data_IF_192501779794
#
_entry.id   IF_192501779794
#
_cell.length_a   1.000
_cell.length_b   1.000
_cell.length_c   1.000
_cell.angle_alpha   90.00
_cell.angle_beta   90.00
_cell.angle_gamma   90.00
#
_symmetry.space_group_name_H-M   'P 1'
#
loop_
_entity.id
_entity.type
_entity.pdbx_description
1 polymer ?
#
# COMPACT_ATOMS: atom_id res chain seq x y z
N UNK A 1 4.43 5.41 14.11
CA UNK A 1 4.83 4.49 12.95
C UNK A 1 4.56 6.13 12.23
N UNK A 2 5.23 5.70 10.68
CA UNK A 2 5.00 7.10 9.96
C UNK A 2 4.67 6.14 8.58
N UNK A 3 3.08 7.16 7.61
CA UNK A 3 2.61 6.00 6.38
C UNK A 3 2.87 7.27 5.99
N UNK A 4 3.95 6.72 4.37
CA UNK A 4 4.23 7.90 3.46
C UNK A 4 3.28 7.54 1.94
N UNK A 5 2.50 8.29 1.59
CA UNK A 5 1.86 8.19 0.72
C UNK A 5 1.89 9.43 -0.60
N UNK A 6 1.31 8.77 -1.94
CA UNK A 6 0.81 9.43 -2.89
C UNK A 6 -0.64 9.92 -2.94
N UNK A 7 -1.27 11.40 -3.12
CA UNK A 7 -2.39 11.84 -3.01
C UNK A 7 -3.21 11.23 -3.33
N UNK A 8 -3.29 10.40 -5.31
CA UNK A 8 -4.17 9.71 -5.68
C UNK A 8 -3.81 8.28 -5.71
N UNK A 9 -3.71 7.72 -4.64
CA UNK A 9 -2.91 6.17 -4.43
C UNK A 9 -3.80 5.10 -3.85
N UNK A 10 -4.89 4.32 -4.88
CA UNK A 10 -5.77 3.33 -4.16
C UNK A 10 -5.45 2.51 -3.13
N UNK A 11 -3.65 2.34 -3.25
CA UNK A 11 -2.93 1.22 -2.37
C UNK A 11 -3.05 2.09 -1.25
N UNK A 12 -2.85 3.59 -1.41
CA UNK A 12 -2.31 3.90 -0.21
C UNK A 12 -4.03 3.70 0.98
N UNK A 13 -4.93 4.44 -0.15
CA UNK A 13 -6.37 4.24 0.91
C UNK A 13 -6.45 3.06 1.35
N UNK A 14 -6.16 1.75 0.86
CA UNK A 14 -6.28 0.52 1.51
C UNK A 14 -5.14 0.20 3.22
N UNK A 15 -4.27 0.64 2.75
CA UNK A 15 -3.26 0.56 4.06
C UNK A 15 -3.84 1.69 5.15
N UNK A 16 -4.63 2.78 5.00
CA UNK A 16 -5.05 3.56 5.52
C UNK A 16 -6.46 3.26 6.75
N UNK A 17 -7.10 2.08 5.61
CA UNK A 17 -8.12 1.58 6.67
C UNK A 17 -8.10 0.92 7.82
N UNK A 18 -7.04 -0.06 7.66
CA UNK A 18 -6.47 -0.37 8.97
C UNK A 18 -6.60 0.44 10.05
N UNK A 19 -5.51 1.35 10.03
CA UNK A 19 -5.18 2.32 11.10
C UNK A 19 -6.65 2.81 11.54
N UNK A 20 -7.41 3.23 11.11
CA UNK A 20 -9.22 3.30 11.65
C UNK A 20 -9.30 2.61 12.36
N UNK A 21 -9.27 1.50 11.57
CA UNK A 21 -10.45 0.74 12.20
C UNK A 21 -9.34 -0.12 13.84
N UNK A 22 -8.53 -0.28 13.32
CA UNK A 22 -7.71 -0.65 15.08
C UNK A 22 -7.40 0.81 15.65
N UNK A 23 -7.65 1.95 15.51
CA UNK A 23 -7.35 3.85 16.40
C UNK A 23 -5.73 3.26 16.27
N UNK A 24 -5.24 3.01 15.54
CA UNK A 24 -3.50 3.02 15.66
C UNK A 24 -3.10 4.17 15.20
N UNK A 25 -2.54 5.07 16.31
CA UNK A 25 -1.66 6.25 15.98
C UNK A 25 -0.58 6.38 15.03
N UNK A 26 -0.88 7.08 13.81
CA UNK A 26 0.26 7.19 12.78
C UNK A 26 0.68 9.11 12.68
N UNK A 27 1.11 8.78 12.12
CA UNK A 27 1.93 10.18 10.68
C UNK A 27 1.66 9.93 9.83
N UNK A 28 0.59 10.70 8.59
CA UNK A 28 0.41 10.88 7.54
C UNK A 28 1.66 11.81 6.50
N UNK A 29 2.17 11.48 5.81
CA UNK A 29 2.82 12.23 4.97
C UNK A 29 2.64 11.70 3.70
N UNK A 30 1.97 12.71 3.15
CA UNK A 30 1.84 13.13 1.60
C UNK A 30 3.16 13.54 0.33
N UNK A 31 3.30 12.15 -0.39
CA UNK A 31 4.73 12.82 -0.96
C UNK A 31 4.13 13.16 -2.19
N UNK A 32 4.76 14.11 -2.47
CA UNK A 32 4.26 14.59 -4.48
C UNK A 32 4.44 13.84 -5.37
N UNK A 33 3.94 13.51 -6.39
CA UNK A 33 3.57 12.76 -6.95
C UNK A 33 4.87 12.57 -7.78
N UNK A 34 5.49 13.51 -8.53
CA UNK A 34 6.97 13.47 -8.63
C UNK A 34 8.12 13.08 -8.39
N UNK A 35 7.84 12.74 -6.85
CA UNK A 35 8.74 12.57 -5.51
C UNK A 35 9.43 11.09 -6.02
N UNK A 36 10.27 10.92 -6.42
CA UNK A 36 11.08 9.44 -6.70
C UNK A 36 12.42 9.44 -5.53
N UNK A 37 12.83 10.20 -5.54
CA UNK A 37 13.75 10.48 -4.48
C UNK A 37 13.99 9.84 -3.02
N UNK A 38 12.52 10.39 -2.74
CA UNK A 38 12.18 10.01 -1.05
C UNK A 38 11.94 8.37 -0.89
N UNK A 39 10.64 7.56 -1.96
CA UNK A 39 10.52 6.34 -2.03
C UNK A 39 11.93 5.24 -2.41
N UNK A 40 13.07 6.00 -3.17
CA UNK A 40 14.05 5.25 -3.64
C UNK A 40 14.82 5.45 -2.62
N UNK A 41 15.28 6.09 -1.81
CA UNK A 41 15.99 5.89 -0.23
C UNK A 41 15.40 5.46 0.73
N UNK A 42 14.43 5.23 0.68
CA UNK A 42 13.58 4.39 1.92
C UNK A 42 13.83 2.56 1.29
N UNK A 43 12.68 2.34 0.60
CA UNK A 43 13.13 0.85 -0.12
C UNK A 43 13.81 1.10 -1.33
N UNK A 44 14.68 1.80 -2.17
CA UNK A 44 14.91 0.88 -3.73
C UNK A 44 14.29 1.03 -4.63
N UNK A 45 12.82 1.42 -4.64
CA UNK A 45 12.19 1.42 -5.78
C UNK A 45 10.88 2.76 -5.36
N UNK A 46 10.13 3.20 -6.41
CA UNK A 46 9.35 4.38 -6.62
C UNK A 46 7.89 4.00 -6.27
N UNK A 47 7.60 3.20 -5.38
CA UNK A 47 6.45 2.82 -5.08
C UNK A 47 5.53 3.24 -3.83
N UNK A 48 4.69 3.27 -3.45
CA UNK A 48 4.11 3.78 -2.46
C UNK A 48 2.56 2.90 -2.17
N UNK A 49 2.19 2.52 -0.92
CA UNK A 49 2.63 3.26 0.29
C UNK A 49 3.81 2.51 0.63
N UNK A 50 4.48 3.86 1.93
CA UNK A 50 5.51 3.10 2.63
C UNK A 50 5.29 3.47 4.07
N UNK A 51 5.03 1.92 5.14
CA UNK A 51 5.36 2.18 6.37
C UNK A 51 6.85 2.76 6.99
N UNK A 52 6.55 3.44 7.66
CA UNK A 52 8.00 3.53 8.58
C UNK A 52 7.55 2.98 9.74
N UNK A 53 8.17 1.50 10.50
CA UNK A 53 8.13 0.94 11.80
C UNK A 53 8.52 1.77 12.78
N UNK A 54 8.28 1.82 14.20
CA UNK A 54 9.01 2.22 15.49
C UNK A 54 10.54 1.83 15.43
N UNK A 55 10.57 0.85 15.00
CA UNK A 55 12.27 -0.31 14.80
C UNK A 55 12.93 1.07 13.38
N UNK A 56 11.89 1.68 13.54
CA UNK A 56 13.25 2.03 11.84
C UNK A 56 12.57 1.76 10.70
N UNK A 57 12.69 -0.17 10.42
CA UNK A 57 12.87 -0.17 9.27
C UNK A 57 11.27 -0.14 8.53
N UNK A 58 11.11 -0.34 7.12
CA UNK A 58 10.13 -0.16 6.18
C UNK A 58 9.53 -1.20 5.75
N UNK A 59 8.36 -1.17 5.19
CA UNK A 59 7.65 -1.71 4.31
C UNK A 59 7.20 -1.21 3.81
N UNK A 60 7.09 -1.45 1.86
CA UNK A 60 6.86 -0.67 0.73
C UNK A 60 5.71 -1.88 0.27
N UNK A 61 5.24 -2.46 0.59
CA UNK A 61 3.80 -3.51 -0.16
C UNK A 61 2.74 -3.34 0.95
N UNK A 62 1.51 -2.95 0.26
CA UNK A 62 0.45 -2.46 0.84
C UNK A 62 -0.17 -3.78 1.68
N UNK A 63 -0.48 -4.94 0.97
CA UNK A 63 -1.20 -6.10 1.90
C UNK A 63 -0.16 -6.66 2.78
N UNK A 64 1.19 -6.11 2.69
CA UNK A 64 2.14 -6.79 4.11
C UNK A 64 2.34 -5.67 5.27
N UNK A 65 1.88 -4.69 4.86
CA UNK A 65 1.35 -3.08 5.60
C UNK A 65 0.27 -3.54 6.48
N UNK A 66 -0.90 -4.25 5.78
CA UNK A 66 -2.24 -4.14 6.09
C UNK A 66 -1.86 -5.74 7.38
N UNK A 67 -1.03 -6.86 6.82
CA UNK A 67 -1.51 -7.86 7.65
C UNK A 67 -0.12 -7.51 9.06
N UNK A 68 0.79 -6.99 8.51
CA UNK A 68 1.56 -6.09 10.07
C UNK A 68 0.68 -5.35 11.19
N UNK A 69 -0.40 -4.01 10.27
CA UNK A 69 -1.02 -3.41 11.43
C UNK A 69 -1.93 -4.59 12.22
N UNK A 70 -2.30 -5.15 11.03
CA UNK A 70 -3.35 -6.40 11.70
C UNK A 70 -2.73 -6.83 12.70
N UNK A 71 -1.75 -7.79 13.15
CA UNK A 71 -0.96 -8.52 14.21
C UNK A 71 -0.72 -7.53 14.90
N UNK A 72 -0.42 -6.67 14.81
CA UNK A 72 0.23 -5.28 15.98
C UNK A 72 0.00 -5.37 17.73
N UNK A 73 -1.36 -5.51 17.73
CA UNK A 73 -2.06 -5.64 19.05
C UNK A 73 -2.45 -6.66 19.40
N UNK A 74 -2.43 -7.72 18.75
CA UNK A 74 -2.52 -9.50 18.85
C UNK A 74 -3.86 -10.08 18.68
N UNK A 75 -4.87 -9.12 18.55
CA UNK A 75 -6.26 -8.72 18.12
C UNK A 75 -6.43 -8.99 16.60
N UNK A 76 -5.85 -9.87 15.64
CA UNK A 76 -6.71 -9.67 14.22
C UNK A 76 -7.91 -9.89 14.06
N UNK A 77 -8.69 -8.74 12.98
CA UNK A 77 -9.75 -8.60 12.80
C UNK A 77 -9.80 -9.08 11.74
N UNK A 78 -9.06 -9.02 10.09
CA UNK A 78 -9.27 -9.60 9.16
C UNK A 78 -8.77 -10.85 9.49
N UNK A 79 -10.43 -11.71 8.62
CA UNK A 79 -10.20 -13.32 8.97
C UNK A 79 -10.15 -13.94 7.41
N UNK A 80 -9.20 -15.06 7.50
CA UNK A 80 -8.82 -15.69 5.73
C UNK A 80 -10.25 -15.93 4.88
N UNK A 81 -10.08 -15.79 3.88
CA UNK A 81 -11.62 -15.95 3.02
C UNK A 81 -11.43 -17.58 2.96
N UNK A 82 -12.44 -18.19 2.73
CA UNK A 82 -13.12 -19.49 2.79
C UNK A 82 -12.37 -20.21 1.41
N UNK A 83 -12.30 -19.33 0.26
CA UNK A 83 -11.75 -20.11 -0.78
C UNK A 83 -10.69 -18.86 -1.22
N UNK A 84 -9.49 -19.01 -1.07
CA UNK A 84 -8.42 -18.22 -0.93
C UNK A 84 -7.72 -18.55 -2.17
N UNK A 85 -8.00 -19.63 -2.79
CA UNK A 85 -7.12 -19.63 -4.62
C UNK A 85 -7.65 -18.73 -5.09
N UNK A 86 -9.14 -18.74 -5.39
CA UNK A 86 -9.56 -18.57 -6.20
C UNK A 86 -9.59 -17.13 -6.18
N UNK A 87 -9.63 -16.31 -4.83
CA UNK A 87 -9.49 -15.45 -4.33
C UNK A 87 -8.29 -14.40 -4.88
N UNK A 88 -6.96 -15.03 -4.78
CA UNK A 88 -5.92 -14.58 -4.82
C UNK A 88 -5.62 -14.62 -6.88
N UNK A 89 -6.41 -15.25 -7.84
CA UNK A 89 -6.13 -14.89 -8.86
C UNK A 89 -7.13 -13.97 -9.28
N UNK A 90 -8.56 -13.43 -8.53
CA UNK A 90 -9.15 -12.48 -8.73
C UNK A 90 -8.59 -11.01 -8.14
N UNK A 91 -8.42 -11.42 -7.82
CA UNK A 91 -7.27 -10.14 -6.94
C UNK A 91 -6.18 -9.54 -8.07
N UNK A 92 -5.56 -10.66 -8.39
CA UNK A 92 -4.64 -10.34 -9.85
C UNK A 92 -5.14 -9.78 -10.53
N UNK A 93 -5.97 -10.44 -11.28
CA UNK A 93 -7.01 -9.67 -12.21
C UNK A 93 -7.19 -8.27 -11.96
N UNK A 94 -8.07 -8.61 -11.18
CA UNK A 94 -8.57 -6.80 -10.99
C UNK A 94 -7.17 -5.48 -11.00
N UNK A 95 -6.16 -6.27 -9.82
CA UNK A 95 -4.60 -4.93 -9.95
C UNK A 95 -4.49 -4.79 -11.55
N UNK A 96 -4.24 -5.91 -12.15
CA UNK A 96 -4.09 -5.21 -13.60
C UNK A 96 -5.07 -4.80 -14.27
N UNK A 97 -6.81 -4.88 -14.51
CA UNK A 97 -7.31 -3.97 -14.59
C UNK A 97 -7.38 -2.62 -14.34
N UNK A 98 -7.05 -2.52 -13.02
CA UNK A 98 -6.76 -0.98 -12.21
C UNK A 98 -5.91 -0.45 -12.22
N UNK A 99 -4.78 -1.05 -12.47
CA UNK A 99 -3.66 -0.37 -13.25
C UNK A 99 -3.51 0.23 -14.32
N UNK A 100 -4.34 -0.55 -15.69
CA UNK A 100 -4.27 -0.04 -17.07
C UNK A 100 -5.67 0.96 -16.97
N UNK A 101 -6.56 1.03 -16.34
CA UNK A 101 -7.59 2.23 -15.97
C UNK A 101 -6.52 3.62 -15.18
N UNK A 102 -5.89 3.48 -14.60
CA UNK A 102 -5.26 4.77 -13.87
C UNK A 102 -4.30 5.45 -14.63
N UNK A 103 -3.43 4.50 -15.39
CA UNK A 103 -2.39 4.48 -16.55
C UNK A 103 -3.22 5.39 -17.66
N UNK A 104 -4.42 4.87 -18.18
CA UNK A 104 -5.32 5.65 -19.17
C UNK A 104 -5.74 6.64 -19.16
N UNK A 105 -6.51 7.16 -17.85
CA UNK A 105 -6.84 8.82 -17.43
C UNK A 105 -5.94 9.58 -16.80
N UNK A 106 -4.49 9.34 -17.08
CA UNK A 106 -3.29 10.30 -16.37
C UNK A 106 -3.01 10.54 -15.29
N UNK A 107 -3.70 10.03 -14.18
CA UNK A 107 -3.74 9.97 -12.81
C UNK A 107 -2.58 9.36 -12.10
N UNK A 108 -2.09 8.37 -13.00
CA UNK A 108 -0.35 7.99 -12.50
C UNK A 108 0.54 7.94 -13.90
N UNK A 109 0.81 8.88 -14.53
CA UNK A 109 1.48 8.93 -15.86
C UNK A 109 2.88 8.07 -15.39
N UNK A 110 3.51 8.49 -14.43
CA UNK A 110 4.67 7.85 -13.55
C UNK A 110 4.05 6.78 -12.77
N UNK A 111 3.84 5.78 -12.90
CA UNK A 111 3.70 4.71 -12.22
C UNK A 111 4.65 3.62 -12.91
N UNK A 112 5.62 3.10 -12.37
CA UNK A 112 6.24 2.15 -13.08
C UNK A 112 5.27 1.27 -13.65
N UNK A 113 5.39 0.89 -14.63
CA UNK A 113 4.52 -0.25 -15.33
C UNK A 113 5.13 -1.27 -14.68
N UNK A 114 3.82 -2.25 -13.80
CA UNK A 114 4.06 -3.29 -13.00
C UNK A 114 4.74 -4.38 -14.78
N UNK A 115 5.54 -4.57 -14.45
CA UNK A 115 6.12 -5.43 -15.54
C UNK A 115 6.06 -6.74 -15.04
N UNK A 116 5.29 -7.46 -15.41
CA UNK A 116 4.80 -8.88 -15.71
C UNK A 116 6.19 -9.88 -16.03
#
# INVERSE_FOLDING_TARGET
>A
MKLFVYDHCPYCVRVRMPFAMKNIPFELITLANDDEATPIAMIGAKVCPILEKPDGNFIGESLDIVNYLDQLDGKPIFTPSANRAALNEWIAQTACYLGNCYTRVGLMRHWPSLKH
#
